data_IF_809348050117
#
_entry.id   IF_809348050117
#
_cell.length_a   1.000
_cell.length_b   1.000
_cell.length_c   1.000
_cell.angle_alpha   90.00
_cell.angle_beta   90.00
_cell.angle_gamma   90.00
#
_symmetry.space_group_name_H-M   'P 1'
#
loop_
_entity.id
_entity.type
_entity.pdbx_description
1 polymer ?
#
# COMPACT_ATOMS: atom_id res chain seq x y z
N UNK A 1 7.43 -2.41 22.89
CA UNK A 1 8.52 -1.39 22.33
C UNK A 1 7.76 -1.19 20.82
N UNK A 2 7.02 -2.22 19.67
CA UNK A 2 6.79 -2.33 18.75
C UNK A 2 5.59 -1.30 19.00
N UNK A 3 4.41 -1.44 19.64
CA UNK A 3 2.97 -0.72 19.41
C UNK A 3 3.62 0.95 19.59
N UNK A 4 4.64 1.35 19.93
CA UNK A 4 4.83 2.91 19.90
C UNK A 4 5.48 3.01 18.58
N UNK A 5 6.42 1.95 17.80
CA UNK A 5 6.42 2.10 16.58
C UNK A 5 5.29 2.17 15.53
N UNK A 6 4.65 1.51 15.92
CA UNK A 6 3.03 0.80 15.24
C UNK A 6 2.30 2.24 15.12
N UNK A 7 2.22 2.73 16.11
CA UNK A 7 1.50 4.30 16.24
C UNK A 7 2.38 5.55 15.91
N UNK A 8 3.45 5.65 15.76
CA UNK A 8 4.32 6.67 14.94
C UNK A 8 3.75 6.26 13.68
N UNK A 9 4.76 5.15 13.00
CA UNK A 9 4.11 4.59 12.10
C UNK A 9 2.67 5.09 11.31
N UNK A 10 1.78 4.73 11.83
CA UNK A 10 0.05 5.14 11.56
C UNK A 10 0.13 6.37 11.55
N UNK A 11 0.88 7.52 12.66
CA UNK A 11 1.12 8.75 12.37
C UNK A 11 1.52 9.20 10.95
N UNK A 12 2.51 8.87 10.73
CA UNK A 12 3.01 9.29 9.68
C UNK A 12 2.40 9.13 8.56
N UNK A 13 1.52 7.69 8.35
CA UNK A 13 1.09 7.49 7.34
C UNK A 13 -0.39 8.51 7.03
N UNK A 14 -0.79 8.54 8.19
CA UNK A 14 -2.02 9.86 8.43
C UNK A 14 -1.31 11.06 7.94
N UNK A 15 -0.35 11.45 8.38
CA UNK A 15 -0.17 12.29 7.56
C UNK A 15 0.56 12.83 6.24
N UNK A 16 0.74 11.92 5.30
CA UNK A 16 1.15 11.22 4.66
C UNK A 16 0.32 11.60 3.71
N UNK A 17 -0.93 10.83 3.90
CA UNK A 17 -2.11 10.42 2.78
C UNK A 17 -3.11 11.80 2.89
N UNK A 18 -2.82 13.13 3.94
CA UNK A 18 -3.34 14.43 4.01
C UNK A 18 -2.26 15.11 3.02
N UNK A 19 -1.17 14.52 2.80
CA UNK A 19 -0.60 15.60 2.14
C UNK A 19 -0.59 15.08 0.46
N UNK A 20 -1.59 14.15 0.19
CA UNK A 20 -1.66 13.31 -1.37
C UNK A 20 -2.06 14.45 -2.08
N UNK A 21 -3.53 14.94 -1.57
CA UNK A 21 -4.19 15.79 -2.06
C UNK A 21 -3.62 17.04 -2.86
N UNK A 22 -3.50 17.76 -1.87
CA UNK A 22 -2.23 18.75 -2.81
C UNK A 22 -1.22 18.78 -3.44
N UNK A 23 -0.70 17.73 -3.21
CA UNK A 23 0.89 17.68 -3.81
C UNK A 23 0.11 16.61 -5.52
N UNK A 24 -0.44 16.14 -5.26
CA UNK A 24 -1.24 15.31 -6.94
C UNK A 24 -1.84 16.25 -7.73
N UNK A 25 -2.30 17.46 -7.28
CA UNK A 25 -2.74 18.53 -7.66
C UNK A 25 -2.03 19.82 -8.70
N UNK A 26 -1.22 19.78 -8.05
CA UNK A 26 0.32 20.44 -8.45
C UNK A 26 0.89 19.86 -9.42
N UNK A 27 1.86 18.76 -9.31
CA UNK A 27 3.03 17.75 -9.78
C UNK A 27 2.45 17.09 -10.62
N UNK A 28 0.98 16.95 -10.77
CA UNK A 28 0.52 15.39 -11.46
C UNK A 28 0.91 13.99 -10.86
N UNK A 29 -0.17 13.25 -10.91
CA UNK A 29 0.53 11.81 -9.59
C UNK A 29 1.46 11.07 -9.91
N UNK A 30 1.87 11.06 -11.50
CA UNK A 30 3.66 10.57 -11.98
C UNK A 30 4.61 11.07 -10.94
N UNK A 31 4.43 12.26 -11.12
CA UNK A 31 5.84 13.35 -10.41
C UNK A 31 5.90 13.25 -9.10
N UNK A 32 4.38 13.33 -8.61
CA UNK A 32 4.42 13.07 -6.85
C UNK A 32 4.70 12.15 -6.43
N UNK A 33 4.59 10.84 -7.34
CA UNK A 33 4.79 9.32 -7.21
C UNK A 33 6.51 9.39 -6.97
N UNK A 34 6.80 10.17 -8.03
CA UNK A 34 8.36 9.79 -8.08
C UNK A 34 9.35 10.46 -7.53
N UNK A 35 9.04 11.29 -6.98
CA UNK A 35 9.66 12.40 -5.87
C UNK A 35 9.10 11.70 -4.40
N UNK A 36 8.36 10.97 -4.24
CA UNK A 36 8.25 10.74 -2.99
C UNK A 36 9.22 9.44 -2.62
N UNK A 37 9.11 8.24 -4.23
CA UNK A 37 10.45 7.69 -4.01
C UNK A 37 11.97 7.98 -3.59
N UNK A 38 12.09 8.68 -4.58
CA UNK A 38 13.62 10.05 -4.14
C UNK A 38 13.47 10.52 -3.02
N UNK A 39 12.84 11.13 -2.24
CA UNK A 39 12.84 11.27 -0.90
C UNK A 39 13.16 9.98 0.15
N UNK A 40 12.02 9.03 -0.24
CA UNK A 40 12.00 7.63 0.52
C UNK A 40 13.31 6.83 0.35
N UNK A 41 14.07 7.04 -0.70
CA UNK A 41 15.38 6.19 -1.08
C UNK A 41 16.70 7.04 -0.43
N UNK A 42 16.79 8.59 -0.50
CA UNK A 42 17.37 9.56 -0.02
C UNK A 42 17.50 9.32 1.62
N UNK A 43 16.21 9.31 2.30
CA UNK A 43 16.08 9.29 3.22
C UNK A 43 16.61 7.81 4.12
N UNK A 44 16.46 6.72 3.16
CA UNK A 44 16.41 5.24 3.65
C UNK A 44 18.23 4.84 3.46
N UNK A 45 18.97 5.99 2.30
CA UNK A 45 20.21 5.61 1.54
C UNK A 45 21.43 5.90 3.07
N UNK A 46 21.26 6.28 4.42
CA UNK A 46 22.52 5.94 5.14
C UNK A 46 22.10 4.49 6.09
N UNK A 47 20.60 4.06 6.26
CA UNK A 47 20.87 2.80 6.58
C UNK A 47 20.57 1.50 5.71
N UNK A 48 20.64 1.97 4.42
CA UNK A 48 21.01 0.83 3.35
C UNK A 48 22.33 0.79 3.13
N UNK A 49 23.14 1.93 3.25
CA UNK A 49 24.63 1.85 3.37
C UNK A 49 25.32 0.59 4.23
N UNK A 50 24.91 1.16 5.51
CA UNK A 50 25.09 0.18 6.66
C UNK A 50 24.75 -1.21 6.43
N UNK A 51 23.40 -1.80 5.97
CA UNK A 51 23.04 -2.94 5.94
C UNK A 51 23.88 -3.86 4.98
N UNK A 52 24.68 -3.41 3.56
CA UNK A 52 25.18 -3.55 2.71
C UNK A 52 25.97 -4.93 3.08
N UNK A 53 26.99 -4.83 4.32
CA UNK A 53 28.09 -5.71 4.19
C UNK A 53 26.68 -7.52 4.67
N UNK A 54 25.80 -7.28 5.45
CA UNK A 54 25.17 -7.96 5.45
C UNK A 54 23.80 -8.94 4.44
N UNK A 55 24.34 -8.56 3.06
CA UNK A 55 23.54 -8.92 2.05
C UNK A 55 23.65 -9.82 1.89
N UNK A 56 24.83 -10.18 1.51
CA UNK A 56 25.65 -11.81 1.26
C UNK A 56 24.93 -12.27 0.30
N UNK A 57 24.27 -13.57 0.33
CA UNK A 57 23.54 -14.24 -0.64
C UNK A 57 22.22 -13.86 -1.04
N UNK A 58 21.73 -12.87 0.05
CA UNK A 58 20.55 -12.63 -0.52
C UNK A 58 20.06 -11.38 -0.89
N UNK A 59 21.48 -10.77 -1.71
CA UNK A 59 21.00 -9.88 -2.76
C UNK A 59 20.25 -9.91 -3.88
N UNK A 60 20.18 -11.18 -4.40
CA UNK A 60 19.29 -11.93 -5.49
C UNK A 60 17.69 -11.43 -4.90
N UNK A 61 17.30 -11.52 -3.50
CA UNK A 61 15.96 -11.36 -2.92
C UNK A 61 15.71 -10.05 -2.47
N UNK A 62 17.19 -9.53 -2.32
CA UNK A 62 16.77 -7.78 -2.12
C UNK A 62 16.02 -6.91 -3.18
N UNK A 63 17.20 -7.48 -4.27
CA UNK A 63 16.83 -6.92 -5.85
C UNK A 63 15.47 -7.48 -6.23
N UNK A 64 14.91 -8.33 -5.95
CA UNK A 64 13.59 -8.57 -6.22
C UNK A 64 12.55 -7.89 -5.41
N UNK A 65 12.49 -8.34 -4.59
CA UNK A 65 11.37 -7.19 -3.45
C UNK A 65 12.22 -6.28 -3.81
N UNK A 66 13.42 -5.30 -4.35
CA UNK A 66 13.44 -3.70 -4.37
C UNK A 66 12.85 -3.37 -5.56
N UNK A 67 13.40 -4.06 -6.69
CA UNK A 67 13.07 -3.85 -8.02
C UNK A 67 11.96 -4.17 -8.59
N UNK A 68 12.06 -5.58 -8.65
CA UNK A 68 10.49 -5.93 -9.20
C UNK A 68 9.30 -5.84 -8.27
N UNK A 69 9.08 -6.27 -7.19
CA UNK A 69 8.38 -6.33 -6.73
C UNK A 69 7.52 -4.72 -5.58
N UNK A 70 8.66 -3.69 -5.73
CA UNK A 70 8.44 -2.34 -5.56
C UNK A 70 8.52 -1.65 -6.96
N UNK A 71 9.63 -1.61 -7.16
CA UNK A 71 9.72 -0.52 -8.04
C UNK A 71 9.20 -0.95 -9.32
N UNK A 72 9.00 -1.75 -10.11
CA UNK A 72 8.49 -2.36 -10.63
C UNK A 72 6.77 -2.06 -11.26
N UNK A 73 6.54 -3.05 -9.85
CA UNK A 73 4.72 -3.03 -9.40
C UNK A 73 4.26 -1.16 -9.17
N UNK A 74 5.18 -0.51 -8.58
CA UNK A 74 4.77 0.79 -8.06
C UNK A 74 4.62 1.87 -9.29
N UNK A 75 5.46 1.23 -9.97
CA UNK A 75 5.26 2.19 -12.04
C UNK A 75 4.61 1.40 -12.71
N UNK A 76 3.80 0.28 -12.78
CA UNK A 76 2.62 -0.12 -12.89
C UNK A 76 1.26 0.28 -12.54
N UNK A 77 1.34 0.28 -11.43
CA UNK A 77 0.69 1.30 -10.61
C UNK A 77 0.12 2.51 -10.73
N UNK A 78 1.22 3.07 -10.37
CA UNK A 78 1.11 4.70 -10.96
C UNK A 78 0.31 4.91 -13.06
N UNK A 79 1.26 3.79 -13.73
CA UNK A 79 0.82 4.20 -15.11
C UNK A 79 -0.98 3.45 -15.10
N UNK A 80 -1.07 2.54 -14.09
CA UNK A 80 -2.84 2.16 -14.42
C UNK A 80 -4.32 2.93 -13.30
N UNK A 81 -3.25 4.03 -12.77
CA UNK A 81 -3.99 5.05 -11.94
C UNK A 81 -4.45 5.56 -13.18
N UNK A 82 -4.05 5.97 -14.19
CA UNK A 82 -4.71 7.05 -14.95
C UNK A 82 -5.58 6.11 -16.38
N UNK A 83 -5.47 4.85 -15.96
CA UNK A 83 -6.50 4.31 -16.99
C UNK A 83 -7.65 3.72 -16.38
N UNK A 84 -8.00 3.15 -15.26
CA UNK A 84 -8.44 2.75 -14.24
C UNK A 84 -9.75 3.51 -13.16
N UNK A 85 -10.41 3.06 -13.34
CA UNK A 85 -12.02 4.21 -12.11
C UNK A 85 -11.57 4.38 -10.84
N UNK A 86 -11.42 5.21 -10.29
CA UNK A 86 -11.15 5.04 -8.88
C UNK A 86 -11.54 4.46 -7.77
N UNK A 87 -12.83 3.99 -8.23
CA UNK A 87 -13.53 3.24 -7.89
C UNK A 87 -12.82 1.24 -7.53
N UNK A 88 -12.38 1.45 -8.71
CA UNK A 88 -11.46 -0.37 -8.77
C UNK A 88 -10.13 0.03 -8.07
N UNK A 89 -9.43 1.02 -7.92
CA UNK A 89 -8.46 0.92 -7.48
C UNK A 89 -8.73 1.15 -5.52
N UNK A 90 -9.82 2.05 -4.88
CA UNK A 90 -10.13 1.67 -3.51
C UNK A 90 -10.14 0.56 -3.17
N UNK A 91 -11.09 -0.23 -4.19
CA UNK A 91 -11.09 -1.98 -4.08
C UNK A 91 -9.90 -2.35 -3.95
N UNK A 92 -8.83 -2.44 -4.58
CA UNK A 92 -7.58 -2.81 -4.34
C UNK A 92 -6.76 -3.02 -4.12
N UNK A 93 -7.17 -1.49 -2.67
CA UNK A 93 -6.12 -1.17 -1.00
C UNK A 93 -7.08 -2.07 -0.51
N UNK A 94 -8.06 -2.76 -0.51
CA UNK A 94 -8.48 -3.73 0.70
C UNK A 94 -8.15 -5.13 0.00
N UNK A 95 -7.92 -5.58 -0.85
CA UNK A 95 -7.66 -6.88 -1.27
C UNK A 95 -5.97 -6.91 -0.93
N UNK A 96 -5.48 -6.04 -0.99
CA UNK A 96 -3.77 -5.88 -0.70
C UNK A 96 -3.36 -6.24 0.35
N UNK A 97 -3.88 -5.83 1.84
CA UNK A 97 -3.79 -6.50 2.96
C UNK A 97 -3.91 -7.88 3.41
N UNK A 98 -5.12 -8.13 2.49
CA UNK A 98 -5.55 -9.74 2.62
C UNK A 98 -4.56 -11.04 1.84
N UNK A 99 -4.23 -10.30 0.57
CA UNK A 99 -2.92 -10.73 0.05
C UNK A 99 -1.83 -10.86 0.76
N UNK A 100 -1.40 -9.89 1.55
CA UNK A 100 -0.29 -9.96 1.97
C UNK A 100 -0.39 -10.76 3.21
N UNK A 101 -0.93 -10.92 3.76
CA UNK A 101 -1.66 -12.09 5.12
C UNK A 101 -1.37 -13.63 4.25
N UNK A 102 -1.92 -13.80 3.24
CA UNK A 102 -1.84 -15.08 2.68
C UNK A 102 -0.43 -15.59 2.08
N UNK A 103 0.38 -14.61 1.58
CA UNK A 103 1.60 -14.64 0.93
C UNK A 103 2.48 -14.85 2.55
N UNK A 104 2.72 -14.19 3.61
CA UNK A 104 3.44 -14.45 4.40
C UNK A 104 3.30 -15.92 5.34
N UNK A 105 1.87 -16.30 4.68
CA UNK A 105 1.71 -17.65 4.72
C UNK A 105 2.30 -18.87 4.12
N UNK A 106 1.84 -18.45 2.86
CA UNK A 106 2.34 -19.53 2.27
C UNK A 106 4.32 -18.92 1.60
N UNK A 107 4.73 -17.96 1.69
CA UNK A 107 6.09 -18.01 1.29
C UNK A 107 7.19 -17.51 2.69
N UNK A 108 6.89 -17.30 3.94
CA UNK A 108 7.75 -17.03 5.12
C UNK A 108 7.21 -18.22 6.43
N UNK A 109 6.59 -19.29 5.78
CA UNK A 109 5.75 -20.29 6.49
C UNK A 109 5.72 -19.52 8.10
N UNK A 110 5.11 -18.48 8.43
CA UNK A 110 4.65 -17.67 9.33
C UNK A 110 3.24 -18.47 9.63
N UNK A 111 3.13 -19.15 10.65
CA UNK A 111 2.24 -19.29 11.06
C UNK A 111 1.06 -18.60 11.91
N UNK A 112 0.05 -18.40 11.55
CA UNK A 112 -0.70 -16.99 12.49
C UNK A 112 -0.78 -17.90 13.86
N UNK A 113 -0.29 -17.06 14.83
CA UNK A 113 -0.91 -17.51 16.22
C UNK A 113 -2.35 -17.15 16.89
N UNK A 114 -3.18 -17.33 17.80
CA UNK A 114 -4.04 -17.59 18.01
C UNK A 114 -4.66 -16.18 18.05
N UNK A 115 -3.80 -14.76 18.12
CA UNK A 115 -3.96 -13.80 18.27
C UNK A 115 -3.85 -13.02 16.79
N UNK A 116 -3.38 -13.72 15.61
CA UNK A 116 -2.90 -13.44 14.30
C UNK A 116 -3.93 -13.73 13.38
N UNK A 117 -5.09 -15.06 14.07
CA UNK A 117 -6.25 -14.98 13.27
C UNK A 117 -7.20 -14.28 13.47
N UNK A 118 -7.11 -13.39 15.08
CA UNK A 118 -8.15 -12.61 15.04
C UNK A 118 -7.92 -11.12 14.42
N UNK A 119 -6.47 -10.79 13.99
CA UNK A 119 -6.47 -10.12 12.77
C UNK A 119 -6.39 -10.28 11.59
N UNK A 120 -6.57 -11.41 11.32
CA UNK A 120 -6.66 -12.32 9.51
C UNK A 120 -8.43 -11.76 9.66
N UNK A 121 -8.82 -12.54 10.41
CA UNK A 121 -10.35 -12.07 10.65
C UNK A 121 -10.86 -10.68 10.14
N UNK A 122 -10.45 -9.84 11.18
CA UNK A 122 -10.53 -7.88 11.39
C UNK A 122 -10.42 -8.11 9.70
N UNK A 123 -9.42 -8.15 8.97
CA UNK A 123 -8.87 -7.30 7.69
C UNK A 123 -9.63 -8.18 6.63
N UNK A 124 -10.36 -9.43 6.68
CA UNK A 124 -10.97 -9.95 6.16
C UNK A 124 -12.52 -9.46 5.71
N UNK A 125 -13.29 -9.21 7.45
CA UNK A 125 -14.54 -8.75 7.75
C UNK A 125 -14.46 -7.25 6.99
N UNK A 126 -13.43 -6.34 7.23
CA UNK A 126 -13.57 -4.78 6.91
C UNK A 126 -13.36 -4.42 5.88
N UNK A 127 -12.34 -5.57 5.23
CA UNK A 127 -11.80 -5.39 3.32
C UNK A 127 -13.27 -5.80 3.28
N UNK A 128 -13.52 -6.56 3.09
CA UNK A 128 -15.03 -7.21 2.36
C UNK A 128 -16.32 -6.46 2.56
N UNK A 129 -16.74 -5.78 4.00
CA UNK A 129 -17.50 -5.12 4.14
C UNK A 129 -17.49 -3.51 3.42
N UNK A 130 -16.23 -2.68 3.51
CA UNK A 130 -15.36 -1.70 2.08
C UNK A 130 -15.80 -2.31 0.65
N UNK A 131 -15.41 -3.41 0.30
CA UNK A 131 -15.36 -3.45 -1.08
C UNK A 131 -17.14 -3.59 -1.34
N UNK A 132 -18.13 -4.11 -0.60
CA UNK A 132 -19.56 -4.50 -0.72
C UNK A 132 -20.37 -3.43 -0.79
N UNK A 133 -19.66 -2.32 -0.01
CA UNK A 133 -19.92 -1.02 0.12
C UNK A 133 -19.89 0.41 -1.10
N UNK A 134 -18.50 -0.18 -1.45
CA UNK A 134 -18.60 0.59 -3.00
C UNK A 134 -18.99 -0.46 -3.89
N UNK A 135 -19.20 -1.80 -4.38
CA UNK A 135 -19.73 -2.04 -5.22
C UNK A 135 -21.03 -2.00 -5.42
N UNK A 136 -21.88 -1.45 -3.88
CA UNK A 136 -23.20 -0.81 -3.92
C UNK A 136 -23.46 0.49 -4.00
N UNK A 137 -22.74 1.34 -4.04
CA UNK A 137 -22.64 2.72 -3.88
C UNK A 137 -22.29 2.63 -5.89
N UNK A 138 -21.54 2.34 -6.60
CA UNK A 138 -21.62 1.86 -7.81
C UNK A 138 -22.77 1.66 -8.58
N UNK A 139 -23.62 0.35 -8.08
CA UNK A 139 -24.89 0.17 -8.26
C UNK A 139 -25.99 0.96 -8.16
N UNK A 140 -26.33 1.92 -7.91
CA UNK A 140 -26.87 3.06 -7.70
C UNK A 140 -26.89 3.94 -9.01
N UNK A 141 -26.92 3.60 -9.66
CA UNK A 141 -27.59 4.88 -11.41
C UNK A 141 -28.26 5.53 -10.63
N UNK A 142 -28.14 6.88 -10.15
CA UNK A 142 -28.88 7.81 -10.08
C UNK A 142 -29.10 8.61 -8.99
N UNK A 143 -28.32 9.79 -8.87
CA UNK A 143 -28.17 10.14 -7.29
C UNK A 143 -27.12 11.50 -7.69
N UNK A 144 -26.86 11.88 -9.00
CA UNK A 144 -25.58 12.47 -9.07
C UNK A 144 -26.23 13.39 -10.23
N UNK A 145 -27.38 13.78 -10.03
CA UNK A 145 -28.13 14.62 -11.31
C UNK A 145 -29.37 15.26 -11.21
N UNK A 146 -29.29 16.02 -10.03
CA UNK A 146 -30.91 16.71 -9.50
C UNK A 146 -29.53 18.12 -8.45
N UNK A 147 -29.69 18.89 -7.95
CA UNK A 147 -29.46 19.69 -7.22
C UNK A 147 -28.00 20.72 -6.79
N UNK A 148 -28.05 21.46 -7.75
CA UNK A 148 -27.65 23.06 -8.05
C UNK A 148 -26.17 22.99 -7.69
#
# INVERSE_FOLDING_TARGET
>A
EGVLWALASGMLLAAMLLNVKPGTADLGPLRFGAWQGLVASLVTLPWAASAVPDVGDDLGLVLILGIGLTGISGLIYLAAMHRVPVSILSSTMYVEPMAAVVAAWLLLDEEPGGRGWIGIALVVIFGGMVGWSNERAARIPGEVGAGV
#
